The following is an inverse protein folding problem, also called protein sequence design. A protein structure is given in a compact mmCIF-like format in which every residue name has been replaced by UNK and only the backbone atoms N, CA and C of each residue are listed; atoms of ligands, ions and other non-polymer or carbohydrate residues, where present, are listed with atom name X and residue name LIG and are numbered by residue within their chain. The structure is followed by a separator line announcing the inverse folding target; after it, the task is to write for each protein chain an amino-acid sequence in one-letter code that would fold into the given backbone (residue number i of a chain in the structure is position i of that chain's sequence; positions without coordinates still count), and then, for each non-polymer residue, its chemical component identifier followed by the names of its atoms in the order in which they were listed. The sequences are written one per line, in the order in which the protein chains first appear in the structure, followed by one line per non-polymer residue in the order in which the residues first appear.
data_IF_994473113756
#
_entry.id   IF_994473113756
#
_cell.length_a   1.000
_cell.length_b   1.000
_cell.length_c   1.000
_cell.angle_alpha   90.00
_cell.angle_beta   90.00
_cell.angle_gamma   90.00
#
_symmetry.space_group_name_H-M   'P 1'
#
loop_
_entity.id
_entity.type
_entity.pdbx_description
1 polymer ?
#
# COMPACT_ATOMS: atom_id res chain seq x y z
N UNK A 1 5.46 -8.84 -1.40
CA UNK A 1 4.70 -7.95 -2.18
C UNK A 1 3.20 -8.68 -2.68
N UNK A 2 2.32 -7.21 -3.18
CA UNK A 2 1.15 -7.30 -3.56
C UNK A 2 1.33 -7.00 -5.27
N UNK A 3 0.60 -7.70 -6.36
CA UNK A 3 0.67 -7.35 -6.96
C UNK A 3 -1.04 -7.29 -7.56
N UNK A 4 -1.70 -8.34 -7.17
CA UNK A 4 -3.59 -7.99 -7.34
C UNK A 4 -4.12 -8.69 -5.60
N UNK A 5 -5.09 -8.03 -5.39
CA UNK A 5 -6.00 -8.88 -4.48
C UNK A 5 -6.25 -10.47 -4.74
N UNK A 6 -5.78 -10.93 -3.67
CA UNK A 6 -5.20 -12.38 -3.84
C UNK A 6 -4.62 -12.98 -4.52
N UNK A 7 -3.28 -12.17 -4.54
CA UNK A 7 -1.80 -12.38 -5.88
C UNK A 7 -1.18 -11.53 -5.12
N UNK A 8 -0.31 -11.88 -3.87
CA UNK A 8 0.47 -11.90 -3.06
C UNK A 8 2.22 -12.83 -3.24
N UNK A 9 3.26 -12.74 -2.96
CA UNK A 9 4.06 -13.52 -2.60
C UNK A 9 4.97 -12.74 -1.63
N UNK A 10 5.81 -13.65 -1.03
CA UNK A 10 7.25 -13.08 -0.28
C UNK A 10 8.54 -13.42 -1.04
N UNK A 11 8.81 -12.12 -1.60
CA UNK A 11 10.23 -12.28 -2.32
C UNK A 11 11.07 -11.73 -1.22
N UNK A 12 12.48 -12.54 -1.11
CA UNK A 12 13.88 -12.10 -0.46
C UNK A 12 14.84 -11.40 -1.09
N UNK A 13 14.60 -10.23 -0.48
CA UNK A 13 15.35 -8.75 -0.61
C UNK A 13 16.50 -8.80 -1.57
N UNK A 14 17.22 -10.22 -1.26
CA UNK A 14 18.41 -10.79 -2.23
C UNK A 14 17.95 -11.19 -3.59
N UNK A 15 17.01 -11.27 -3.92
CA UNK A 15 16.23 -11.59 -5.00
C UNK A 15 15.53 -10.27 -6.32
N UNK A 16 15.69 -8.54 -5.36
CA UNK A 16 16.10 -7.92 -5.71
C UNK A 16 16.35 -7.39 -6.52
N UNK A 17 16.09 -6.34 -7.86
CA UNK A 17 16.91 -5.65 -8.54
C UNK A 17 17.95 -4.10 -8.12
N UNK A 18 18.10 -4.96 -6.75
CA UNK A 18 18.35 -3.27 -5.86
C UNK A 18 18.00 -3.51 -4.70
N UNK A 19 18.16 -2.06 -3.92
CA UNK A 19 17.17 -1.70 -3.18
C UNK A 19 15.70 -0.90 -3.88
N UNK A 20 14.79 -1.89 -2.62
CA UNK A 20 13.24 -1.36 -3.04
C UNK A 20 12.89 -0.28 -1.94
N UNK A 21 12.32 0.65 -2.10
CA UNK A 21 11.22 1.45 -1.39
C UNK A 21 10.01 1.47 -1.26
N UNK A 22 8.78 1.50 -0.75
CA UNK A 22 7.66 1.25 -0.02
C UNK A 22 7.10 2.06 -1.54
N UNK A 23 6.38 2.22 -2.75
CA UNK A 23 6.28 2.55 -4.11
C UNK A 23 6.81 2.32 -4.85
N UNK A 24 7.61 1.72 -5.03
CA UNK A 24 8.65 1.74 -6.44
C UNK A 24 7.96 0.52 -7.07
N UNK A 25 7.50 0.92 -8.32
CA UNK A 25 7.35 -0.14 -9.29
C UNK A 25 8.28 -1.48 -9.44
N UNK A 26 7.65 -2.75 -9.73
CA UNK A 26 8.20 -3.43 -10.29
C UNK A 26 7.60 -4.41 -11.01
N UNK A 27 8.42 -5.13 -12.24
CA UNK A 27 7.51 -5.78 -13.43
C UNK A 27 8.19 -7.43 -12.81
N UNK A 28 6.88 -8.55 -12.26
CA UNK A 28 7.18 -9.64 -11.90
C UNK A 28 7.12 -10.64 -12.56
N UNK A 29 7.27 -11.49 -13.02
CA UNK A 29 6.72 -12.87 -13.72
C UNK A 29 6.77 -13.83 -12.62
N UNK A 30 5.13 -14.40 -12.24
CA UNK A 30 4.79 -15.62 -11.21
C UNK A 30 4.25 -16.39 -11.94
N UNK A 31 4.63 -18.03 -11.12
CA UNK A 31 4.64 -19.32 -11.52
C UNK A 31 2.62 -18.87 -10.53
N UNK A 32 1.54 -20.14 -10.78
CA UNK A 32 1.23 -20.22 -10.29
C UNK A 32 1.03 -21.51 -9.83
N UNK A 33 0.76 -22.17 -8.69
CA UNK A 33 0.35 -23.51 -8.18
C UNK A 33 -1.04 -23.87 -7.10
N UNK A 34 -1.12 -25.12 -7.66
CA UNK A 34 -2.42 -24.93 -6.94
C UNK A 34 -2.21 -25.96 -5.56
N UNK A 35 -2.53 -25.90 -4.57
CA UNK A 35 -2.07 -26.20 -3.26
C UNK A 35 -3.61 -26.68 -2.39
N UNK A 36 -3.40 -27.32 -1.02
CA UNK A 36 -4.75 -27.97 -0.47
C UNK A 36 -5.25 -26.79 0.35
N UNK A 37 -4.82 -25.33 0.15
CA UNK A 37 -5.27 -24.21 0.81
C UNK A 37 -5.41 -23.31 0.06
N UNK A 38 -5.41 -23.23 -1.46
CA UNK A 38 -5.90 -22.66 -2.63
C UNK A 38 -4.53 -22.40 -3.06
N UNK A 39 -4.28 -20.99 -4.43
CA UNK A 39 -3.18 -20.57 -5.08
C UNK A 39 -2.60 -20.14 -4.57
N UNK A 40 -1.08 -21.07 -4.83
CA UNK A 40 0.07 -20.28 -3.96
C UNK A 40 0.77 -19.23 -5.30
N UNK A 41 1.93 -18.27 -5.54
CA UNK A 41 1.94 -17.40 -6.13
C UNK A 41 3.78 -17.37 -6.35
N UNK A 42 4.24 -17.46 -6.79
CA UNK A 42 5.87 -18.09 -6.56
C UNK A 42 6.93 -16.38 -7.61
N UNK A 43 7.24 -15.98 -7.53
CA UNK A 43 8.27 -14.97 -8.35
C UNK A 43 9.21 -15.68 -8.99
N UNK A 44 9.41 -15.71 -10.21
CA UNK A 44 10.56 -16.38 -11.24
C UNK A 44 11.09 -15.50 -11.34
N UNK A 45 11.24 -13.69 -12.17
CA UNK A 45 11.67 -13.36 -11.96
C UNK A 45 11.06 -11.79 -12.08
N UNK A 46 12.15 -10.91 -11.31
CA UNK A 46 11.99 -9.28 -10.94
C UNK A 46 12.50 -8.41 -11.76
N UNK A 47 12.28 -7.24 -12.02
CA UNK A 47 12.88 -6.43 -12.56
C UNK A 47 12.40 -5.01 -12.28
N UNK A 48 12.99 -3.48 -12.33
CA UNK A 48 12.65 -2.51 -11.96
C UNK A 48 11.78 -2.39 -12.86
N UNK A 49 10.63 -1.03 -12.77
CA UNK A 49 9.70 -0.94 -14.00
C UNK A 49 9.38 0.90 -13.68
N UNK A 50 9.86 1.45 -14.48
CA UNK A 50 9.37 3.02 -14.44
C UNK A 50 7.71 3.28 -14.69
N UNK A 51 7.15 1.54 -14.92
CA UNK A 51 5.31 2.04 -15.17
C UNK A 51 4.71 1.90 -14.28
N UNK A 52 3.92 2.48 -14.41
CA UNK A 52 2.78 2.79 -12.69
C UNK A 52 2.31 1.26 -12.94
N UNK A 53 2.21 1.16 -11.73
CA UNK A 53 1.23 0.04 -10.77
C UNK A 53 0.32 0.57 -11.20
N UNK A 54 -0.48 -1.22 -11.32
CA UNK A 54 -2.48 -0.78 -11.36
C UNK A 54 -2.51 -0.08 -10.44
N UNK A 55 -3.76 0.73 -10.64
CA UNK A 55 -5.08 1.56 -9.61
C UNK A 55 -5.34 0.70 -8.63
N UNK A 56 -5.63 -0.65 -8.87
CA UNK A 56 -6.17 -1.91 -8.01
C UNK A 56 -5.34 -1.92 -6.76
N UNK A 57 -4.10 -1.31 -6.69
CA UNK A 57 -2.75 -2.06 -5.69
C UNK A 57 -1.86 -0.40 -5.27
N UNK A 58 -2.04 0.69 -6.04
CA UNK A 58 -1.41 1.84 -5.62
C UNK A 58 -2.24 2.78 -6.49
N UNK A 59 -2.85 3.65 -5.17
CA UNK A 59 -3.84 4.47 -6.21
C UNK A 59 -3.25 6.35 -5.45
N UNK A 60 -3.55 7.31 -6.17
CA UNK A 60 -3.37 8.40 -5.29
C UNK A 60 -4.71 8.65 -4.49
N UNK A 61 -4.62 9.53 -3.47
CA UNK A 61 -5.80 9.86 -3.00
C UNK A 61 -5.67 11.26 -2.28
N UNK A 62 -6.97 12.28 -1.95
CA UNK A 62 -7.26 13.46 -1.05
C UNK A 62 -8.29 13.39 -0.53
N UNK A 63 -8.31 14.02 1.24
CA UNK A 63 -9.39 13.70 1.47
C UNK A 63 -9.06 14.11 3.12
N UNK A 64 -10.27 14.56 3.73
CA UNK A 64 -10.46 14.48 5.10
C UNK A 64 -9.83 13.80 5.66
N UNK A 65 -9.06 13.55 7.36
CA UNK A 65 -8.42 12.99 8.06
C UNK A 65 -9.28 12.77 9.47
N UNK A 66 -9.88 12.13 9.59
CA UNK A 66 -10.48 11.54 10.94
C UNK A 66 -9.55 11.10 11.95
N UNK A 67 -9.28 11.35 13.09
CA UNK A 67 -8.08 10.92 13.87
C UNK A 67 -8.77 10.40 15.06
N UNK A 68 -8.70 8.68 15.28
CA UNK A 68 -9.32 8.05 16.54
C UNK A 68 -7.96 7.57 17.29
N UNK A 69 -8.54 7.36 18.11
CA UNK A 69 -6.51 6.50 18.96
C UNK A 69 -5.47 7.13 18.28
N UNK A 70 -5.02 7.89 17.52
CA UNK A 70 -3.58 8.31 17.14
C UNK A 70 -3.74 7.63 15.86
N UNK A 71 -4.64 7.20 15.23
CA UNK A 71 -5.09 6.49 14.12
C UNK A 71 -5.90 7.39 12.92
N UNK A 72 -5.15 7.79 11.45
CA UNK A 72 -6.32 8.27 10.86
C UNK A 72 -6.91 7.60 9.71
N UNK A 73 -8.34 8.12 9.40
CA UNK A 73 -9.14 7.57 8.62
C UNK A 73 -9.94 8.43 7.87
N UNK A 74 -9.60 8.46 6.57
CA UNK A 74 -10.15 9.16 5.64
C UNK A 74 -11.50 8.61 5.00
N UNK A 75 -12.56 10.21 4.76
CA UNK A 75 -13.74 9.49 4.12
C UNK A 75 -13.40 8.44 2.80
N UNK A 76 -12.60 8.15 2.50
CA UNK A 76 -12.35 6.96 1.33
C UNK A 76 -11.63 5.89 1.86
N UNK A 77 -11.94 5.44 3.30
CA UNK A 77 -11.64 4.59 4.18
C UNK A 77 -10.11 4.42 3.96
N UNK A 78 -9.24 5.17 3.75
CA UNK A 78 -7.74 5.05 3.67
C UNK A 78 -7.54 5.41 5.14
N UNK A 79 -6.95 4.38 5.62
CA UNK A 79 -6.18 3.82 6.83
C UNK A 79 -4.80 4.51 6.95
N UNK A 80 -4.23 5.83 7.44
CA UNK A 80 -3.35 6.54 8.32
C UNK A 80 -2.63 5.81 9.27
N UNK A 81 -1.45 5.43 9.24
CA UNK A 81 -0.67 5.01 10.44
C UNK A 81 -0.44 5.87 11.62
N UNK A 82 -0.15 5.69 13.01
CA UNK A 82 0.37 6.81 13.88
C UNK A 82 1.44 7.32 13.40
N UNK A 83 2.96 6.92 12.66
CA UNK A 83 4.23 7.91 12.12
C UNK A 83 3.60 8.66 10.90
N UNK A 84 2.99 8.46 10.15
CA UNK A 84 2.60 9.28 9.08
C UNK A 84 1.76 10.10 9.94
N UNK A 85 0.79 10.34 10.50
CA UNK A 85 0.14 11.25 11.55
C UNK A 85 1.03 12.10 11.97
N UNK A 86 2.14 11.92 13.25
CA UNK A 86 2.98 12.30 14.02
C UNK A 86 4.00 13.42 13.34
N UNK A 87 4.65 12.19 11.76
CA UNK A 87 5.39 12.97 11.28
C UNK A 87 5.15 14.38 10.45
N UNK A 88 3.70 14.18 10.50
CA UNK A 88 3.37 15.47 9.14
C UNK A 88 2.06 16.31 10.11
N UNK A 89 2.40 16.02 11.51
CA UNK A 89 1.67 16.74 12.46
C UNK A 89 0.21 16.96 12.47
N UNK A 90 -0.93 15.94 11.28
CA UNK A 90 -2.03 15.87 11.00
C UNK A 90 -2.79 15.89 12.04
N UNK A 91 -3.59 16.33 11.86
CA UNK A 91 -5.16 17.03 13.10
C UNK A 91 -5.99 16.70 12.59
N UNK A 92 -7.48 15.75 13.64
CA UNK A 92 -8.31 15.97 12.93
C UNK A 92 -8.86 17.08 12.41
N UNK A 93 -9.58 16.23 11.07
CA UNK A 93 -10.27 17.54 9.96
C UNK A 93 -9.26 17.96 8.96
N UNK A 94 -8.16 17.81 9.40
CA UNK A 94 -7.34 18.29 8.43
C UNK A 94 -7.62 17.34 6.74
N UNK A 95 -7.61 17.87 5.68
CA UNK A 95 -7.24 17.66 4.49
C UNK A 95 -6.00 17.35 3.93
N UNK A 96 -5.66 15.85 3.39
CA UNK A 96 -4.42 15.43 3.35
C UNK A 96 -4.64 14.63 1.89
N UNK A 97 -3.34 14.84 1.45
CA UNK A 97 -3.08 14.19 -0.14
C UNK A 97 -2.28 13.33 -0.41
N UNK A 98 -2.54 12.27 -0.92
CA UNK A 98 -0.68 11.24 -1.33
C UNK A 98 -1.42 9.95 -1.73
N UNK A 99 -0.68 9.34 -1.48
CA UNK A 99 -0.49 7.37 -1.91
C UNK A 99 -0.51 6.39 -0.95
N UNK A 100 -2.02 5.72 -1.32
CA UNK A 100 -2.53 4.35 -0.69
C UNK A 100 -2.23 2.97 -1.41
N UNK A 101 -1.64 2.22 -1.28
CA UNK A 101 -1.47 0.67 -1.13
C UNK A 101 -2.64 0.19 -1.00
N UNK A 102 -3.16 -0.62 -1.73
CA UNK A 102 -4.28 -2.29 -0.88
C UNK A 102 -3.22 -2.83 -0.42
N UNK A 103 -4.11 -3.16 0.92
CA UNK A 103 -3.58 -3.83 1.80
C UNK A 103 -4.47 -4.97 2.91
N UNK A 104 -4.12 -6.16 3.10
CA UNK A 104 -5.31 -6.99 3.40
C UNK A 104 -5.40 -6.95 5.40
N UNK A 105 -6.61 -6.46 5.60
CA UNK A 105 -6.33 -6.74 7.26
C UNK A 105 -7.10 -7.76 8.18
N UNK A 106 -5.87 -8.36 8.44
CA UNK A 106 -5.38 -9.95 8.98
C UNK A 106 -7.18 -9.71 9.89
N UNK A 107 -6.82 -8.87 11.14
CA UNK A 107 -7.51 -8.69 12.19
C UNK A 107 -9.30 -8.48 11.97
N UNK A 108 -9.52 -7.96 10.28
CA UNK A 108 -10.65 -7.96 9.72
C UNK A 108 -11.27 -8.58 9.20
N UNK A 109 -10.34 -10.16 8.32
CA UNK A 109 -10.23 -10.46 7.06
C UNK A 109 -10.79 -9.63 5.72
N UNK A 110 -10.31 -8.64 5.86
CA UNK A 110 -11.08 -7.74 4.95
C UNK A 110 -9.99 -6.70 4.19
N UNK A 111 -9.90 -6.66 2.99
CA UNK A 111 -9.29 -5.53 1.83
C UNK A 111 -9.34 -4.16 2.56
N UNK A 112 -8.37 -3.02 2.73
CA UNK A 112 -9.07 -2.05 2.95
C UNK A 112 -7.23 -1.36 2.25
N UNK A 113 -7.21 0.41 2.40
CA UNK A 113 -5.98 1.04 1.69
C UNK A 113 -5.06 1.43 2.93
N UNK A 114 -4.08 1.59 2.58
CA UNK A 114 -3.33 1.87 3.55
C UNK A 114 -2.43 3.03 3.13
N UNK A 115 -2.49 4.37 3.53
CA UNK A 115 -1.83 5.77 3.05
C UNK A 115 0.30 4.95 3.26
N UNK A 116 0.87 5.55 2.69
CA UNK A 116 2.27 5.10 2.53
C UNK A 116 3.09 6.21 2.50
N UNK A 117 2.41 7.33 1.64
CA UNK A 117 3.19 9.12 2.10
C UNK A 117 1.77 9.65 1.88
N UNK A 118 2.06 10.56 2.43
CA UNK A 118 0.86 11.92 1.78
C UNK A 118 1.81 13.11 2.22
N UNK A 119 1.00 14.43 2.00
CA UNK A 119 1.30 15.71 1.54
C UNK A 119 0.14 16.15 2.34
N UNK A 120 0.26 17.41 3.00
CA UNK A 120 -0.35 18.62 3.47
C UNK A 120 -0.76 19.81 2.75
N UNK A 121 -2.10 19.98 1.94
CA UNK A 121 -2.19 21.24 1.53
C UNK A 121 -2.06 21.93 2.81
N UNK A 122 -1.03 23.08 2.64
CA UNK A 122 -0.76 24.13 3.73
C UNK A 122 -2.14 24.76 3.80
N UNK A 123 -2.20 24.96 5.26
CA UNK A 123 -3.34 26.05 6.42
C UNK A 123 -2.76 28.04 5.41
N UNK A 124 -3.99 28.57 4.67
CA UNK A 124 -3.54 29.54 4.72
C UNK A 124 -4.12 30.27 6.14
#
# INVERSE_FOLDING_TARGET
MIFDRGVDTVIPFSKTPGRLSIGDSINAKLSKSKTKHGSKYQALTIKKSDQQPNTNVLKEFSGEVRISNGLGFTSADIFIDRKLIEKYEVKDGDTVSGKAVLNYNNKRSSWGWKAIAIDIKQRF
#
